data_IF_158858762851
#
_entry.id   IF_158858762851
#
_cell.length_a   1.000
_cell.length_b   1.000
_cell.length_c   1.000
_cell.angle_alpha   90.00
_cell.angle_beta   90.00
_cell.angle_gamma   90.00
#
_symmetry.space_group_name_H-M   'P 1'
#
loop_
_entity.id
_entity.type
_entity.pdbx_description
1 polymer ?
#
# COMPACT_ATOMS: atom_id res chain seq x y z
N UNK A 1 23.02 6.29 -0.60
CA UNK A 1 22.39 5.54 0.07
C UNK A 1 22.26 4.58 0.53
N UNK A 2 21.83 4.13 1.92
CA UNK A 2 21.73 3.35 2.90
C UNK A 2 20.88 2.30 2.55
N UNK A 3 20.97 1.05 2.05
CA UNK A 3 19.54 0.25 1.87
C UNK A 3 19.89 -0.84 2.84
N UNK A 4 19.17 -1.52 3.69
CA UNK A 4 18.75 -2.59 4.34
C UNK A 4 18.40 -3.97 3.78
N UNK A 5 18.84 -4.50 4.37
CA UNK A 5 18.39 -5.98 3.24
C UNK A 5 19.08 -6.86 2.36
N UNK A 6 19.86 -5.74 1.34
CA UNK A 6 20.32 -6.22 0.13
C UNK A 6 20.86 -7.58 0.20
N UNK A 7 21.67 -7.89 1.05
CA UNK A 7 22.34 -9.04 0.55
C UNK A 7 21.54 -10.63 1.18
N UNK A 8 19.95 -10.44 1.98
CA UNK A 8 19.35 -11.42 1.72
C UNK A 8 18.59 -11.54 1.12
N UNK A 9 17.87 -10.14 0.43
CA UNK A 9 17.04 -10.61 -1.18
C UNK A 9 17.56 -11.10 -2.23
N UNK A 10 19.29 -10.45 -2.36
CA UNK A 10 19.99 -11.51 -3.33
C UNK A 10 20.29 -13.18 -2.89
N UNK A 11 20.10 -13.37 -1.69
CA UNK A 11 20.10 -14.55 -1.03
C UNK A 11 18.63 -15.50 -1.59
N UNK A 12 17.47 -14.97 -1.25
CA UNK A 12 16.05 -15.23 -1.46
C UNK A 12 15.59 -15.65 -2.50
N UNK A 13 16.56 -14.47 -4.02
CA UNK A 13 16.18 -14.77 -5.19
C UNK A 13 17.12 -15.71 -5.82
N UNK A 14 18.55 -15.77 -5.45
CA UNK A 14 18.88 -16.62 -6.05
C UNK A 14 20.15 -16.32 -7.01
N UNK A 15 21.08 -16.76 -7.69
CA UNK A 15 22.09 -16.40 -9.08
C UNK A 15 21.55 -16.12 -9.95
N UNK A 16 20.53 -17.33 -10.24
CA UNK A 16 19.64 -17.29 -12.08
C UNK A 16 19.06 -16.22 -11.53
N UNK A 17 17.77 -15.70 -11.46
CA UNK A 17 16.93 -14.75 -10.76
C UNK A 17 18.20 -13.49 -10.97
N UNK A 18 18.93 -13.17 -10.40
CA UNK A 18 19.52 -12.13 -10.55
C UNK A 18 20.41 -12.10 -11.60
N UNK A 19 20.53 -13.04 -12.23
CA UNK A 19 20.92 -12.90 -13.81
C UNK A 19 20.42 -12.59 -15.18
N UNK A 20 18.98 -13.17 -14.87
CA UNK A 20 17.81 -13.17 -15.69
C UNK A 20 17.64 -11.34 -15.48
N UNK A 21 17.15 -10.81 -14.28
CA UNK A 21 17.20 -9.33 -14.17
C UNK A 21 18.31 -8.49 -14.54
N UNK A 22 19.87 -8.84 -14.60
CA UNK A 22 20.51 -8.18 -14.80
C UNK A 22 20.29 -8.07 -16.55
N UNK A 23 20.25 -9.23 -17.06
CA UNK A 23 20.18 -9.16 -18.41
C UNK A 23 19.41 -8.80 -19.29
N UNK A 24 17.94 -8.57 -18.79
CA UNK A 24 17.06 -7.46 -19.00
C UNK A 24 17.14 -6.22 -18.64
N UNK A 25 17.63 -5.88 -17.25
CA UNK A 25 17.91 -4.49 -17.51
C UNK A 25 19.11 -3.81 -18.52
N UNK A 26 19.88 -4.73 -19.05
CA UNK A 26 21.35 -4.24 -19.76
C UNK A 26 20.38 -4.47 -21.19
N UNK A 27 19.60 -5.24 -21.26
CA UNK A 27 18.87 -5.11 -23.03
C UNK A 27 17.92 -4.02 -23.15
N UNK A 28 17.06 -4.06 -21.57
CA UNK A 28 16.83 -2.29 -22.18
C UNK A 28 16.89 -1.37 -22.54
N UNK A 29 15.83 -0.81 -23.53
CA UNK A 29 16.22 0.73 -24.17
C UNK A 29 14.89 1.70 -24.67
N UNK A 30 15.29 2.89 -24.19
CA UNK A 30 14.05 3.59 -24.09
C UNK A 30 13.82 4.33 -23.01
N UNK A 31 12.79 5.23 -23.24
CA UNK A 31 12.28 6.33 -22.07
C UNK A 31 11.05 5.90 -22.25
N UNK A 32 10.04 4.82 -21.39
CA UNK A 32 10.64 4.16 -20.57
C UNK A 32 11.45 2.88 -20.75
N UNK A 33 12.34 2.06 -19.57
CA UNK A 33 13.18 1.03 -20.77
C UNK A 33 12.89 -0.50 -20.66
N UNK A 34 12.53 -0.12 -21.71
CA UNK A 34 11.66 -1.51 -22.25
C UNK A 34 12.22 -2.82 -22.99
N UNK A 35 12.10 -4.13 -22.48
CA UNK A 35 12.48 -5.08 -23.02
C UNK A 35 11.44 -6.23 -24.08
N UNK A 36 11.04 -6.17 -25.53
CA UNK A 36 9.52 -7.28 -25.57
C UNK A 36 9.87 -8.71 -24.80
N UNK A 37 8.74 -8.80 -24.15
CA UNK A 37 8.58 -9.68 -23.76
C UNK A 37 8.80 -11.57 -24.28
N UNK A 38 7.54 -11.38 -24.99
CA UNK A 38 7.42 -12.41 -26.31
C UNK A 38 8.94 -12.44 -26.86
N UNK A 39 9.67 -12.22 -27.18
CA UNK A 39 10.88 -12.19 -27.88
C UNK A 39 11.66 -12.50 -27.20
N UNK A 40 12.05 -11.57 -26.01
CA UNK A 40 13.14 -12.56 -24.71
C UNK A 40 12.78 -13.34 -24.41
N UNK A 41 11.54 -14.25 -23.84
CA UNK A 41 11.00 -15.59 -23.43
C UNK A 41 11.27 -16.52 -24.40
N UNK A 42 10.80 -16.31 -26.22
CA UNK A 42 11.52 -17.32 -26.81
C UNK A 42 13.26 -17.40 -27.14
N UNK A 43 13.78 -16.47 -26.94
CA UNK A 43 15.18 -16.60 -26.96
C UNK A 43 15.91 -17.61 -25.81
N UNK A 44 15.21 -17.04 -24.51
CA UNK A 44 15.51 -17.79 -23.38
C UNK A 44 14.68 -18.83 -22.39
N UNK A 45 13.89 -20.03 -23.57
CA UNK A 45 13.48 -21.00 -23.19
C UNK A 45 13.51 -21.56 -22.01
N UNK A 46 14.79 -21.54 -21.43
CA UNK A 46 15.30 -22.19 -20.79
C UNK A 46 15.04 -21.45 -19.18
N UNK A 47 14.77 -20.15 -19.09
CA UNK A 47 14.78 -19.49 -17.98
C UNK A 47 12.91 -18.97 -17.92
N UNK A 48 12.06 -19.95 -18.59
CA UNK A 48 10.48 -19.68 -18.86
C UNK A 48 10.11 -19.61 -17.20
N UNK A 49 10.35 -20.58 -16.51
CA UNK A 49 9.81 -20.98 -14.87
C UNK A 49 10.48 -19.66 -14.02
N UNK A 50 11.41 -19.49 -13.92
CA UNK A 50 12.04 -18.20 -13.89
C UNK A 50 11.73 -17.04 -13.69
N UNK A 51 11.28 -16.74 -14.75
CA UNK A 51 10.71 -15.68 -15.46
C UNK A 51 9.48 -15.31 -14.74
N UNK A 52 8.69 -16.90 -14.80
CA UNK A 52 7.30 -16.43 -13.80
C UNK A 52 6.97 -16.16 -12.68
N UNK A 53 8.67 -16.93 -12.09
CA UNK A 53 8.51 -16.38 -10.48
C UNK A 53 8.64 -15.54 -10.17
N UNK A 54 9.42 -14.60 -11.12
CA UNK A 54 9.80 -13.20 -11.26
C UNK A 54 8.83 -12.09 -11.22
N UNK A 55 7.78 -12.31 -12.17
CA UNK A 55 6.67 -12.05 -12.42
C UNK A 55 5.30 -11.56 -11.22
N UNK A 56 5.97 -12.92 -9.95
CA UNK A 56 4.87 -12.56 -9.07
C UNK A 56 5.43 -13.41 -8.03
N UNK A 57 5.40 -12.88 -6.60
CA UNK A 57 4.50 -11.61 -6.02
C UNK A 57 5.39 -10.86 -5.70
N UNK A 58 7.06 -10.62 -6.20
CA UNK A 58 7.72 -10.06 -5.27
C UNK A 58 8.28 -9.16 -6.43
N UNK A 59 7.44 -8.44 -7.49
CA UNK A 59 7.69 -7.04 -8.19
C UNK A 59 8.57 -6.52 -8.58
N UNK A 60 9.81 -7.86 -8.58
CA UNK A 60 11.00 -7.12 -9.38
C UNK A 60 11.29 -6.69 -10.95
N UNK A 61 10.50 -8.26 -11.40
CA UNK A 61 10.01 -7.76 -12.85
C UNK A 61 8.60 -7.61 -13.26
N UNK A 62 8.28 -6.11 -13.75
CA UNK A 62 7.76 -5.92 -14.50
C UNK A 62 6.93 -6.45 -15.78
N UNK A 63 5.28 -6.88 -16.35
CA UNK A 63 5.50 -7.46 -17.34
C UNK A 63 4.21 -6.64 -17.73
N UNK A 64 4.02 -5.51 -18.95
CA UNK A 64 3.02 -5.37 -19.59
C UNK A 64 2.19 -6.26 -20.29
N UNK A 65 1.59 -6.83 -19.68
CA UNK A 65 0.94 -8.07 -20.82
C UNK A 65 0.28 -7.63 -22.10
N UNK A 66 -0.24 -6.51 -22.33
CA UNK A 66 -0.87 -5.86 -23.34
C UNK A 66 0.03 -5.70 -24.42
N UNK A 67 1.21 -5.03 -24.03
CA UNK A 67 2.08 -4.76 -24.94
C UNK A 67 3.38 -4.97 -25.43
N UNK A 68 3.10 -6.09 -24.32
CA UNK A 68 4.08 -7.69 -24.74
C UNK A 68 5.37 -7.01 -24.28
N UNK A 69 6.14 -6.59 -22.92
CA UNK A 69 6.82 -5.57 -22.69
C UNK A 69 7.65 -6.13 -21.01
N UNK A 70 8.60 -6.28 -21.11
CA UNK A 70 9.21 -6.28 -19.31
C UNK A 70 10.21 -5.04 -18.83
N UNK A 71 9.61 -4.59 -18.06
CA UNK A 71 11.16 -3.87 -17.26
C UNK A 71 11.30 -4.01 -16.26
N UNK A 72 12.45 -4.43 -15.74
CA UNK A 72 12.85 -4.57 -14.54
C UNK A 72 12.46 -3.40 -13.53
N UNK A 73 12.04 -3.53 -12.10
CA UNK A 73 11.47 -2.95 -11.49
C UNK A 73 12.95 -2.13 -10.54
N UNK A 74 12.08 -0.65 -9.97
CA UNK A 74 13.08 -0.05 -9.45
C UNK A 74 13.63 -1.44 -7.93
N UNK A 75 13.01 -1.79 -7.13
CA UNK A 75 13.33 -2.71 -6.54
C UNK A 75 14.54 -3.80 -6.72
N UNK A 76 14.52 -4.14 -8.05
CA UNK A 76 15.80 -4.96 -8.37
C UNK A 76 17.28 -3.93 -8.03
N UNK A 77 16.82 -2.89 -8.83
CA UNK A 77 18.21 -1.79 -9.17
C UNK A 77 19.53 -1.83 -7.87
N UNK A 78 18.97 -2.35 -6.33
CA UNK A 78 19.89 -2.48 -6.04
C UNK A 78 20.74 -3.68 -5.47
N UNK A 79 19.94 -5.02 -6.26
CA UNK A 79 20.30 -6.25 -6.44
C UNK A 79 20.95 -6.28 -7.53
N UNK A 80 21.60 -5.93 -8.66
CA UNK A 80 22.05 -5.52 -10.31
C UNK A 80 23.87 -5.07 -9.10
N UNK A 81 24.40 -5.94 -10.30
CA UNK A 81 26.15 -5.58 -9.83
C UNK A 81 26.39 -4.83 -11.39
N UNK A 82 25.86 -3.69 -11.53
CA UNK A 82 25.87 -2.86 -12.79
C UNK A 82 26.09 -1.36 -12.64
N UNK A 83 26.99 -0.63 -13.54
CA UNK A 83 27.14 0.72 -12.97
C UNK A 83 26.39 1.35 -13.22
N UNK A 84 25.51 1.26 -14.66
CA UNK A 84 24.09 2.11 -14.75
C UNK A 84 23.20 2.06 -13.71
N UNK A 85 22.69 0.85 -13.02
CA UNK A 85 21.77 1.12 -11.74
C UNK A 85 22.51 1.57 -10.46
N UNK A 86 23.60 1.55 -10.50
CA UNK A 86 24.41 2.23 -9.40
C UNK A 86 24.39 4.05 -9.41
N UNK A 87 24.32 4.10 -10.97
CA UNK A 87 24.62 5.73 -11.15
C UNK A 87 22.95 6.26 -11.27
N UNK A 88 21.92 5.24 -11.40
CA UNK A 88 20.64 5.71 -11.19
C UNK A 88 20.19 5.57 -9.53
N UNK A 89 20.89 5.15 -9.10
CA UNK A 89 20.26 5.15 -7.51
C UNK A 89 21.24 6.56 -6.77
N UNK A 90 22.45 6.54 -7.50
CA UNK A 90 23.03 7.98 -7.20
C UNK A 90 22.12 9.05 -7.50
N UNK A 91 21.19 9.38 -8.46
CA UNK A 91 20.37 10.23 -9.34
C UNK A 91 18.82 10.08 -8.29
N UNK A 92 18.58 8.66 -7.99
CA UNK A 92 17.38 9.13 -7.02
C UNK A 92 17.73 9.77 -5.33
N UNK A 93 18.80 9.31 -4.86
CA UNK A 93 18.88 10.14 -3.50
C UNK A 93 19.19 11.75 -4.01
N UNK A 94 19.25 12.47 -5.18
CA UNK A 94 19.43 13.53 -5.72
C UNK A 94 18.35 14.20 -6.11
N UNK A 95 17.27 13.42 -6.68
CA UNK A 95 15.98 13.86 -6.58
C UNK A 95 14.89 13.64 -5.64
N UNK A 96 15.12 12.71 -4.70
CA UNK A 96 14.37 12.94 -3.20
C UNK A 96 14.78 13.44 -2.46
N UNK A 97 16.37 14.20 -2.33
CA UNK A 97 16.33 16.01 -1.72
C UNK A 97 15.89 16.93 -2.35
N UNK A 98 15.93 17.14 -3.56
CA UNK A 98 15.09 18.18 -4.09
C UNK A 98 13.97 18.31 -4.17
N UNK A 99 13.16 17.07 -4.26
CA UNK A 99 11.84 16.76 -4.07
C UNK A 99 11.28 17.51 -2.28
N UNK A 100 12.26 16.84 -1.71
CA UNK A 100 12.01 17.52 -0.29
C UNK A 100 11.97 18.61 0.41
N UNK A 101 13.06 19.49 -0.47
CA UNK A 101 13.36 20.71 -0.31
C UNK A 101 11.90 21.76 -1.37
N UNK A 102 11.78 21.25 -2.58
CA UNK A 102 10.40 21.66 -2.97
C UNK A 102 9.11 21.38 -2.78
N UNK A 103 8.92 20.32 -1.75
CA UNK A 103 7.79 20.20 -0.82
C UNK A 103 7.78 21.28 0.15
N UNK A 104 9.33 21.42 0.76
CA UNK A 104 9.04 22.23 1.83
C UNK A 104 8.50 23.74 1.36
N UNK A 105 8.95 24.45 -0.24
CA UNK A 105 8.97 25.72 -0.15
C UNK A 105 7.72 25.63 -1.30
N UNK A 106 7.48 24.85 -1.41
CA UNK A 106 5.91 25.26 -2.71
C UNK A 106 4.66 24.43 -2.15
N UNK A 107 4.66 22.95 -1.33
CA UNK A 107 3.81 22.55 -1.17
C UNK A 107 3.20 21.57 -2.04
N UNK A 108 1.81 21.48 -2.27
CA UNK A 108 1.56 20.57 -3.26
C UNK A 108 0.91 21.07 -4.34
N UNK A 109 2.45 22.12 -5.34
CA UNK A 109 2.10 22.64 -6.17
C UNK A 109 2.80 22.17 -7.26
N UNK A 110 2.24 21.74 -8.57
CA UNK A 110 3.05 21.39 -9.58
C UNK A 110 4.38 21.49 -9.76
N UNK A 111 5.23 20.75 -9.46
CA UNK A 111 6.22 20.73 -10.23
C UNK A 111 6.48 19.88 -11.63
N UNK A 112 7.33 21.23 -12.81
CA UNK A 112 7.40 20.43 -14.17
C UNK A 112 8.56 19.78 -14.24
N UNK A 113 8.74 18.84 -15.34
CA UNK A 113 9.62 18.43 -15.56
C UNK A 113 10.58 19.06 -16.29
N UNK A 114 10.28 20.00 -17.22
CA UNK A 114 11.66 20.88 -17.20
C UNK A 114 12.48 22.17 -16.15
N UNK A 115 11.45 22.33 -15.46
CA UNK A 115 11.97 22.95 -14.45
C UNK A 115 13.17 22.15 -13.58
N UNK A 116 12.23 20.97 -13.27
CA UNK A 116 13.55 19.99 -12.77
C UNK A 116 14.77 19.65 -13.13
N UNK A 117 14.75 18.92 -14.64
CA UNK A 117 15.24 19.11 -15.61
C UNK A 117 17.04 20.42 -15.74
N UNK A 118 16.41 21.52 -15.89
CA UNK A 118 17.06 22.57 -15.88
C UNK A 118 17.62 22.79 -14.54
N UNK A 119 17.33 22.54 -13.80
CA UNK A 119 18.21 22.27 -12.53
C UNK A 119 19.13 21.50 -11.68
N UNK A 120 19.26 20.31 -12.87
CA UNK A 120 20.26 19.07 -12.96
C UNK A 120 21.49 19.67 -13.65
N UNK A 121 22.58 19.57 -13.49
CA UNK A 121 23.86 19.19 -14.41
C UNK A 121 24.44 17.97 -14.70
N UNK A 122 23.09 17.27 -15.42
CA UNK A 122 23.05 16.01 -15.82
C UNK A 122 22.38 15.81 -17.15
N UNK A 123 23.07 14.65 -17.70
CA UNK A 123 22.53 13.99 -18.95
C UNK A 123 20.51 14.40 -19.04
N UNK A 124 19.69 14.75 -19.90
CA UNK A 124 18.48 14.17 -19.80
C UNK A 124 17.87 12.95 -19.63
N UNK A 125 18.43 12.43 -20.76
CA UNK A 125 17.91 11.12 -20.73
C UNK A 125 17.84 10.07 -19.35
N UNK A 126 19.12 10.22 -18.76
CA UNK A 126 19.30 9.68 -17.47
C UNK A 126 18.51 10.06 -16.19
N UNK A 127 17.70 11.39 -16.76
CA UNK A 127 17.38 12.28 -15.37
C UNK A 127 15.88 11.65 -15.61
N UNK A 128 15.50 11.45 -17.05
CA UNK A 128 14.11 11.13 -17.18
C UNK A 128 14.12 9.46 -16.30
N UNK A 129 15.06 8.75 -16.92
CA UNK A 129 14.99 7.29 -16.71
C UNK A 129 14.97 6.97 -15.14
N UNK A 130 15.72 7.95 -14.57
CA UNK A 130 15.60 7.57 -12.80
C UNK A 130 14.38 7.92 -12.01
N UNK A 131 13.98 9.25 -12.95
CA UNK A 131 12.61 10.01 -12.42
C UNK A 131 11.56 8.39 -12.85
N UNK A 132 11.06 8.27 -13.25
CA UNK A 132 10.12 6.79 -14.18
C UNK A 132 10.57 5.85 -12.91
N UNK A 133 11.93 5.19 -13.38
CA UNK A 133 11.92 4.38 -11.59
C UNK A 133 11.49 4.90 -10.52
N UNK A 134 11.53 6.19 -9.45
CA UNK A 134 11.57 6.33 -8.88
C UNK A 134 9.46 6.70 -8.80
N UNK A 135 8.67 6.98 -9.42
CA UNK A 135 7.51 6.87 -9.81
C UNK A 135 7.06 5.88 -9.59
N UNK A 136 7.78 4.86 -10.16
CA UNK A 136 6.80 2.89 -10.24
C UNK A 136 7.41 2.69 -8.57
N UNK A 137 8.36 3.68 -7.57
CA UNK A 137 8.58 2.59 -6.28
C UNK A 137 7.32 2.90 -5.59
N UNK A 138 6.03 3.33 -6.12
CA UNK A 138 4.71 3.07 -5.02
C UNK A 138 4.86 3.81 -4.11
N UNK A 139 5.24 4.58 -3.60
CA UNK A 139 5.81 4.76 -2.10
C UNK A 139 5.23 6.08 -1.88
N UNK A 140 4.45 6.72 -2.15
CA UNK A 140 3.07 7.37 -2.14
C UNK A 140 3.72 9.11 -1.69
N UNK A 141 5.29 9.04 -2.06
CA UNK A 141 6.07 10.30 -2.09
C UNK A 141 5.33 10.90 -3.39
N UNK A 142 4.72 10.65 -4.29
CA UNK A 142 4.47 10.90 -5.42
C UNK A 142 2.87 11.41 -5.20
N UNK A 143 2.23 12.17 -5.08
CA UNK A 143 0.67 12.80 -5.14
C UNK A 143 0.14 12.76 -6.46
N UNK A 144 -1.13 13.86 -7.15
CA UNK A 144 -1.41 13.64 -8.56
C UNK A 144 -0.28 13.86 -9.42
N UNK A 145 -0.15 13.49 -10.62
CA UNK A 145 0.44 13.49 -12.11
C UNK A 145 0.01 13.05 -13.09
N UNK A 146 0.51 14.06 -13.95
CA UNK A 146 0.04 14.13 -15.47
C UNK A 146 1.30 14.17 -16.59
N UNK A 147 1.15 13.28 -16.69
CA UNK A 147 1.81 11.94 -17.79
C UNK A 147 3.28 12.64 -17.48
N UNK A 148 4.16 12.54 -15.77
CA UNK A 148 5.53 12.67 -15.37
C UNK A 148 5.98 11.31 -15.28
N UNK A 149 7.22 11.36 -16.17
CA UNK A 149 8.45 12.06 -16.40
C UNK A 149 8.25 11.73 -17.96
N UNK A 150 7.00 11.22 -19.09
CA UNK A 150 6.68 10.58 -20.16
C UNK A 150 6.81 12.56 -20.93
N UNK A 151 6.37 13.52 -20.58
CA UNK A 151 6.18 14.33 -21.50
C UNK A 151 6.81 15.57 -21.32
N UNK A 152 7.20 16.91 -22.10
CA UNK A 152 8.11 17.58 -21.33
C UNK A 152 7.24 18.49 -21.26
N UNK A 153 6.00 18.71 -21.43
CA UNK A 153 4.97 19.38 -20.51
C UNK A 153 4.71 18.97 -19.13
N UNK A 154 5.00 17.51 -18.81
CA UNK A 154 4.71 16.59 -17.72
C UNK A 154 4.92 17.30 -16.46
N UNK A 155 3.69 17.00 -15.54
CA UNK A 155 4.42 17.63 -13.54
C UNK A 155 4.09 16.40 -13.04
N UNK A 156 4.49 16.66 -11.97
CA UNK A 156 4.14 16.10 -10.37
C UNK A 156 3.65 16.91 -9.37
N UNK A 157 2.83 16.49 -8.49
CA UNK A 157 2.80 16.87 -7.33
C UNK A 157 3.26 16.14 -6.11
N UNK A 158 4.35 16.92 -5.11
CA UNK A 158 4.60 16.41 -3.86
C UNK A 158 3.94 15.47 -3.05
N UNK A 159 4.11 14.93 -2.45
CA UNK A 159 2.75 14.48 -1.06
C UNK A 159 3.76 14.39 -0.31
N UNK A 160 3.20 14.73 0.97
CA UNK A 160 3.62 15.21 2.32
C UNK A 160 4.09 13.78 2.53
N UNK A 161 3.47 12.53 2.20
CA UNK A 161 4.45 11.48 2.82
C UNK A 161 5.82 11.33 2.66
N UNK A 162 6.60 12.46 1.43
CA UNK A 162 7.96 12.14 1.40
C UNK A 162 8.98 12.87 2.42
N UNK A 163 8.16 13.49 3.55
CA UNK A 163 8.56 14.03 5.00
C UNK A 163 8.90 12.61 5.75
N UNK A 164 8.33 11.51 5.47
CA UNK A 164 8.34 10.38 6.66
C UNK A 164 9.39 9.32 6.20
N UNK A 165 9.93 9.72 5.37
CA UNK A 165 11.23 8.62 4.52
C UNK A 165 12.19 9.44 5.15
N UNK A 166 13.63 9.33 5.22
CA UNK A 166 14.41 9.99 5.51
C UNK A 166 15.18 10.51 4.13
N UNK A 167 15.66 9.13 3.41
CA UNK A 167 16.16 9.19 1.85
C UNK A 167 15.14 7.79 1.10
N UNK A 168 15.92 7.70 -0.14
CA UNK A 168 15.13 6.50 -1.07
C UNK A 168 15.38 5.39 -1.19
N UNK A 169 16.50 5.18 -0.08
CA UNK A 169 16.99 3.56 0.54
C UNK A 169 16.28 3.70 1.26
N UNK A 170 15.64 4.31 2.39
CA UNK A 170 15.20 3.57 3.12
C UNK A 170 13.55 2.91 3.10
N UNK A 171 13.06 3.58 1.37
CA UNK A 171 11.64 3.20 0.94
C UNK A 171 11.66 1.79 0.52
N UNK A 172 13.19 1.36 -0.43
CA UNK A 172 12.88 0.44 -0.84
C UNK A 172 13.55 -0.64 0.51
N UNK A 173 14.06 -0.28 1.57
CA UNK A 173 14.32 -1.35 2.58
C UNK A 173 13.14 -1.51 3.20
N UNK A 174 12.09 -0.70 3.17
CA UNK A 174 10.74 -1.06 4.20
C UNK A 174 9.96 -1.65 2.84
N UNK A 175 10.44 -1.89 1.67
CA UNK A 175 9.44 -3.07 0.48
C UNK A 175 10.66 -4.27 0.69
N UNK A 176 11.62 -4.07 0.95
CA UNK A 176 12.03 -5.76 1.19
C UNK A 176 11.84 -6.16 2.72
N UNK A 177 11.47 -5.37 3.43
CA UNK A 177 11.17 -5.76 4.52
C UNK A 177 9.57 -6.34 5.01
N UNK A 178 9.08 -5.86 4.32
CA UNK A 178 7.32 -6.32 3.94
C UNK A 178 6.97 -7.19 3.18
N UNK A 179 7.96 -7.24 1.85
CA UNK A 179 7.61 -8.34 0.62
C UNK A 179 8.10 -9.68 1.36
N UNK A 180 9.84 -9.39 1.59
CA UNK A 180 10.62 -10.25 1.85
C UNK A 180 11.38 -11.29 3.28
N UNK A 181 11.41 -10.21 3.63
CA UNK A 181 12.18 -10.20 5.18
C UNK A 181 11.26 -10.44 6.33
N UNK A 182 9.95 -10.39 6.12
CA UNK A 182 8.43 -10.10 7.32
C UNK A 182 7.81 -10.29 6.24
N UNK A 183 7.06 -11.54 5.28
CA UNK A 183 6.04 -11.35 4.62
C UNK A 183 5.10 -11.90 5.34
N UNK A 184 4.02 -11.00 5.33
CA UNK A 184 2.81 -10.98 5.89
C UNK A 184 2.26 -12.76 6.14
N UNK A 185 1.94 -13.51 6.65
CA UNK A 185 2.23 -14.81 6.68
C UNK A 185 0.93 -16.14 5.35
N UNK A 186 0.05 -14.58 4.83
CA UNK A 186 -0.90 -14.96 3.95
C UNK A 186 -1.24 -14.33 2.67
N UNK A 187 -0.08 -14.48 2.06
CA UNK A 187 0.37 -13.56 0.53
C UNK A 187 -0.53 -14.60 -0.51
N UNK A 188 -1.27 -15.42 -0.08
CA UNK A 188 -2.04 -16.36 -0.86
C UNK A 188 -3.12 -15.71 -1.26
N UNK A 189 -3.01 -14.70 -2.31
CA UNK A 189 -4.02 -14.49 -3.30
C UNK A 189 -4.72 -15.43 -4.40
N UNK A 190 -5.34 -16.50 -3.36
CA UNK A 190 -5.71 -17.67 -3.74
C UNK A 190 -6.60 -17.30 -4.60
N UNK A 191 -6.58 -16.77 -6.14
CA UNK A 191 -7.50 -17.11 -7.24
C UNK A 191 -6.78 -18.26 -7.58
N UNK A 192 -7.48 -19.05 -7.35
CA UNK A 192 -6.95 -20.55 -7.75
C UNK A 192 -7.06 -21.36 -6.30
N UNK A 193 -7.92 -22.49 -6.03
CA UNK A 193 -7.83 -23.89 -5.66
C UNK A 193 -6.14 -24.37 -5.11
N UNK A 194 -6.48 -24.85 -3.89
CA UNK A 194 -5.57 -25.57 -3.11
C UNK A 194 -6.00 -24.85 -1.54
N UNK A 195 -6.60 -25.97 -0.89
CA UNK A 195 -6.23 -27.43 -0.50
C UNK A 195 -6.06 -27.33 0.89
N UNK A 196 -5.76 -27.04 1.92
CA UNK A 196 -5.44 -27.24 2.99
C UNK A 196 -5.58 -26.11 3.91
N UNK A 197 -6.85 -26.49 5.27
CA UNK A 197 -6.64 -26.22 6.44
C UNK A 197 -7.44 -24.52 6.82
N UNK A 198 -8.82 -25.12 6.46
CA UNK A 198 -9.88 -23.62 6.55
C UNK A 198 -10.11 -23.24 8.02
N UNK A 199 -9.73 -22.25 8.31
CA UNK A 199 -10.29 -21.13 9.64
C UNK A 199 -10.56 -20.26 8.33
N UNK A 200 -11.86 -20.51 8.02
CA UNK A 200 -12.71 -18.95 7.27
C UNK A 200 -13.11 -17.68 8.65
N UNK A 201 -12.52 -16.73 7.84
CA UNK A 201 -12.30 -15.65 8.39
C UNK A 201 -13.99 -15.08 8.69
N UNK A 202 -14.26 -14.86 10.21
CA UNK A 202 -15.17 -14.72 10.81
C UNK A 202 -15.63 -12.87 10.46
N UNK A 203 -16.67 -12.72 9.54
CA UNK A 203 -17.10 -11.85 8.56
C UNK A 203 -17.78 -11.21 9.52
N UNK A 204 -18.82 -9.96 9.33
CA UNK A 204 -19.51 -9.04 10.08
C UNK A 204 -20.68 -9.99 10.44
N UNK A 205 -20.89 -11.42 9.43
CA UNK A 205 -22.17 -11.95 9.69
C UNK A 205 -21.80 -13.88 9.53
N UNK A 206 -22.32 -14.19 10.17
CA UNK A 206 -22.49 -15.57 9.88
C UNK A 206 -22.79 -16.18 8.77
N UNK A 207 -22.66 -17.39 8.40
CA UNK A 207 -23.52 -17.77 7.38
C UNK A 207 -24.62 -18.41 6.84
N UNK A 208 -25.17 -18.59 8.22
CA UNK A 208 -26.92 -18.71 8.61
C UNK A 208 -27.55 -17.46 8.56
N UNK A 209 -27.09 -16.51 8.36
CA UNK A 209 -27.40 -15.25 8.86
C UNK A 209 -29.09 -14.31 7.60
N UNK A 210 -29.96 -15.35 7.23
CA UNK A 210 -31.07 -14.67 7.02
C UNK A 210 -31.85 -13.95 8.42
N UNK A 211 -31.65 -14.29 9.43
CA UNK A 211 -32.52 -13.70 10.70
C UNK A 211 -31.65 -13.40 11.27
N UNK A 212 -30.02 -13.26 11.37
CA UNK A 212 -29.56 -13.40 12.66
C UNK A 212 -28.20 -12.13 12.69
N UNK A 213 -28.39 -11.02 12.22
CA UNK A 213 -27.58 -9.76 11.89
C UNK A 213 -27.57 -9.06 13.89
N UNK A 214 -26.06 -8.64 13.54
CA UNK A 214 -25.76 -8.04 14.82
C UNK A 214 -26.98 -7.10 14.87
N UNK A 215 -27.09 -6.59 16.45
CA UNK A 215 -28.11 -5.96 16.87
C UNK A 215 -27.84 -4.26 16.92
N UNK A 216 -26.23 -3.91 16.47
CA UNK A 216 -25.71 -2.68 16.07
C UNK A 216 -25.97 -2.49 14.95
N UNK A 217 -25.93 -3.75 13.57
CA UNK A 217 -25.91 -3.57 12.04
C UNK A 217 -27.31 -2.76 12.10
N UNK A 218 -28.30 -2.74 12.75
CA UNK A 218 -29.94 -2.69 12.77
C UNK A 218 -29.69 -0.75 13.09
N UNK A 219 -28.87 -0.57 13.51
CA UNK A 219 -28.86 0.83 14.10
C UNK A 219 -28.23 1.62 13.39
N UNK A 220 -27.45 1.09 12.40
CA UNK A 220 -26.36 1.88 10.96
C UNK A 220 -27.53 2.18 10.39
N UNK A 221 -27.14 3.57 9.55
CA UNK A 221 -27.91 3.91 8.40
C UNK A 221 -27.55 3.16 7.20
N UNK A 222 -28.49 3.36 6.12
CA UNK A 222 -27.89 2.54 4.83
C UNK A 222 -26.94 2.70 4.42
N UNK A 223 -25.78 3.75 3.88
CA UNK A 223 -24.87 3.84 3.65
C UNK A 223 -23.76 3.11 4.88
N UNK A 224 -24.28 3.22 5.64
CA UNK A 224 -22.90 2.13 6.83
C UNK A 224 -23.41 0.89 7.10
N UNK A 225 -24.68 0.35 6.36
CA UNK A 225 -25.33 -1.21 6.42
C UNK A 225 -24.60 -1.56 5.23
N UNK A 226 -25.08 -1.07 3.87
CA UNK A 226 -24.24 -0.97 2.79
C UNK A 226 -22.98 -1.67 2.37
N UNK A 227 -22.25 -0.78 3.19
CA UNK A 227 -20.60 -0.61 3.26
C UNK A 227 -19.73 -2.06 3.70
N UNK A 228 -20.77 -2.16 5.29
CA UNK A 228 -20.40 -3.78 5.86
C UNK A 228 -20.87 -4.73 5.21
N UNK A 229 -21.51 -4.67 4.25
CA UNK A 229 -22.25 -5.85 3.26
C UNK A 229 -21.05 -5.84 2.13
N UNK A 230 -20.92 -5.05 1.60
CA UNK A 230 -19.36 -5.24 1.22
C UNK A 230 -18.40 -5.77 1.01
N UNK A 231 -17.98 -4.81 2.44
CA UNK A 231 -16.62 -5.55 3.23
C UNK A 231 -17.14 -6.92 3.66
N UNK A 232 -18.07 -7.49 4.10
CA UNK A 232 -18.24 -8.77 4.58
C UNK A 232 -18.45 -9.56 2.80
N UNK A 233 -18.93 -9.11 1.78
CA UNK A 233 -18.66 -9.97 0.50
C UNK A 233 -17.31 -9.97 0.25
N UNK A 234 -16.33 -9.01 0.71
CA UNK A 234 -15.12 -8.98 0.15
C UNK A 234 -14.23 -10.25 0.68
N UNK A 235 -14.98 -10.27 1.83
CA UNK A 235 -14.13 -10.99 3.47
C UNK A 235 -14.57 -12.45 2.84
N UNK A 236 -15.64 -12.58 2.40
CA UNK A 236 -15.76 -13.91 1.85
C UNK A 236 -15.40 -14.26 0.70
N UNK A 237 -15.72 -13.75 -0.34
CA UNK A 237 -14.56 -14.12 -1.47
C UNK A 237 -13.46 -14.55 -1.32
N UNK A 238 -12.57 -14.18 -0.06
CA UNK A 238 -11.15 -14.44 0.21
C UNK A 238 -10.59 -13.18 -0.37
N UNK A 239 -10.55 -12.07 -0.29
CA UNK A 239 -10.20 -11.06 -0.29
C UNK A 239 -9.24 -10.35 1.36
N UNK A 240 -8.15 -9.44 1.01
CA UNK A 240 -7.71 -9.03 1.85
C UNK A 240 -7.19 -7.63 2.18
N UNK A 241 -6.99 -7.46 1.11
CA UNK A 241 -6.73 -5.49 0.73
C UNK A 241 -7.89 -4.80 0.74
N UNK A 242 -8.74 -5.16 -0.04
CA UNK A 242 -10.52 -4.46 -0.27
C UNK A 242 -10.96 -4.24 1.37
N UNK A 243 -11.41 -5.43 2.05
CA UNK A 243 -12.00 -5.57 3.38
C UNK A 243 -11.09 -4.19 4.28
N UNK A 244 -10.01 -4.69 4.15
CA UNK A 244 -9.00 -3.39 4.68
C UNK A 244 -9.34 -1.98 4.34
N UNK A 245 -9.29 -1.76 3.55
CA UNK A 245 -9.58 -0.17 3.12
C UNK A 245 -10.98 -0.17 3.46
N UNK A 246 -12.33 -1.29 3.42
CA UNK A 246 -13.38 -0.63 3.81
C UNK A 246 -13.36 -0.63 5.16
N UNK A 247 -12.97 -1.12 5.94
CA UNK A 247 -12.98 -1.33 7.42
C UNK A 247 -12.14 0.26 7.70
N UNK A 248 -11.08 1.11 6.52
CA UNK A 248 -10.87 2.01 7.14
C UNK A 248 -11.94 3.20 6.97
N UNK A 249 -12.04 3.03 5.46
CA UNK A 249 -13.84 3.98 5.37
C UNK A 249 -14.47 3.83 6.09
N UNK A 250 -15.14 2.77 6.92
CA UNK A 250 -16.18 2.71 7.80
C UNK A 250 -15.92 3.24 9.00
N UNK A 251 -14.89 3.30 9.61
CA UNK A 251 -14.21 3.84 10.71
C UNK A 251 -14.37 5.33 10.57
N UNK A 252 -14.21 5.82 9.46
CA UNK A 252 -14.43 7.40 9.01
C UNK A 252 -15.56 8.06 9.22
N UNK A 253 -16.67 7.11 8.37
CA UNK A 253 -18.05 7.50 8.36
C UNK A 253 -18.72 7.16 9.71
N UNK A 254 -18.53 6.18 10.85
CA UNK A 254 -18.58 6.45 11.93
C UNK A 254 -18.30 7.75 12.61
N UNK A 255 -16.68 8.32 12.92
CA UNK A 255 -16.33 9.51 13.45
C UNK A 255 -17.05 10.22 12.77
N UNK A 256 -17.30 11.00 12.00
CA UNK A 256 -17.85 11.91 10.90
C UNK A 256 -19.58 11.74 11.39
N UNK A 257 -20.19 11.10 11.83
CA UNK A 257 -21.20 10.96 12.34
C UNK A 257 -21.34 11.63 13.17
N UNK A 258 -20.30 11.11 14.40
CA UNK A 258 -20.81 11.84 15.53
C UNK A 258 -20.22 12.81 15.83
N UNK A 259 -18.72 13.01 15.16
CA UNK A 259 -17.78 14.37 15.53
C UNK A 259 -18.02 15.92 15.24
N UNK A 260 -18.50 15.16 13.20
CA UNK A 260 -18.73 16.06 12.30
C UNK A 260 -17.41 16.05 11.66
N UNK A 261 -17.34 16.24 10.32
CA UNK A 261 -16.13 16.47 9.39
C UNK A 261 -15.32 17.66 9.61
N UNK A 262 -14.50 17.20 10.41
CA UNK A 262 -13.28 18.72 11.03
C UNK A 262 -11.79 18.40 11.17
N UNK A 263 -11.47 18.76 10.57
CA UNK A 263 -10.07 18.90 10.31
C UNK A 263 -9.10 17.54 9.67
N UNK A 264 -8.59 17.31 9.99
CA UNK A 264 -7.59 16.44 10.12
C UNK A 264 -8.34 14.76 10.92
N UNK A 265 -7.66 13.59 10.24
CA UNK A 265 -8.37 12.29 10.77
C UNK A 265 -8.07 12.51 12.24
N UNK A 266 -6.51 12.88 12.41
CA UNK A 266 -6.17 12.89 13.71
C UNK A 266 -6.91 13.85 14.57
N UNK A 267 -7.26 14.73 14.36
CA UNK A 267 -8.57 16.26 15.02
C UNK A 267 -9.59 15.61 14.92
N UNK A 268 -10.11 14.46 14.06
CA UNK A 268 -11.44 14.06 14.27
C UNK A 268 -11.41 13.06 15.35
N UNK A 269 -10.56 12.03 15.48
CA UNK A 269 -10.79 10.96 16.73
C UNK A 269 -10.21 11.39 17.78
N UNK A 270 -9.31 12.59 17.76
CA UNK A 270 -9.28 13.46 19.40
C UNK A 270 -10.23 13.92 19.60
N UNK A 271 -11.34 14.43 18.48
CA UNK A 271 -12.60 14.79 19.22
C UNK A 271 -13.29 13.85 19.88
N UNK A 272 -13.19 12.51 19.15
CA UNK A 272 -13.83 11.18 19.09
C UNK A 272 -13.98 10.50 20.86
N UNK A 273 -12.45 10.75 20.93
CA UNK A 273 -12.22 10.61 22.53
C UNK A 273 -12.20 11.43 23.62
N UNK A 274 -12.44 12.84 22.98
CA UNK A 274 -12.77 14.02 24.02
C UNK A 274 -14.42 13.70 24.20
N UNK A 275 -14.88 13.41 23.45
CA UNK A 275 -16.68 12.98 23.29
C UNK A 275 -16.88 11.77 24.35
N UNK A 276 -15.62 11.49 25.25
CA UNK A 276 -15.93 10.03 25.51
C UNK A 276 -16.61 8.39 24.76
N UNK A 277 -16.37 8.79 23.65
CA UNK A 277 -17.05 7.84 22.64
C UNK A 277 -15.88 6.43 22.36
N UNK A 278 -14.67 6.68 22.58
CA UNK A 278 -13.44 5.90 22.81
C UNK A 278 -12.68 5.64 24.39
N UNK A 279 -12.61 5.03 24.57
CA UNK A 279 -11.23 5.51 25.35
C UNK A 279 -9.89 5.73 24.74
N UNK A 280 -8.70 5.93 25.33
CA UNK A 280 -7.59 5.99 25.41
C UNK A 280 -6.83 4.85 24.62
N UNK A 281 -6.99 3.83 25.19
CA UNK A 281 -6.67 2.25 24.77
C UNK A 281 -7.28 2.21 23.57
N UNK A 282 -8.77 2.00 23.66
CA UNK A 282 -9.39 1.66 22.38
C UNK A 282 -9.10 2.84 21.00
N UNK A 283 -8.89 3.94 21.51
CA UNK A 283 -8.12 4.93 20.42
C UNK A 283 -6.53 4.27 19.30
N UNK A 284 -5.85 3.57 20.74
CA UNK A 284 -4.35 3.51 20.13
C UNK A 284 -4.94 1.83 19.04
N UNK A 285 -5.82 1.36 19.48
CA UNK A 285 -6.52 -0.35 18.56
C UNK A 285 -6.92 0.27 17.54
N UNK A 286 -7.90 1.40 17.00
CA UNK A 286 -8.18 2.05 15.97
C UNK A 286 -7.46 2.63 15.07
N UNK A 287 -6.31 3.44 15.85
CA UNK A 287 -5.26 3.80 14.90
C UNK A 287 -4.65 2.89 13.99
N UNK A 288 -4.24 1.87 14.86
CA UNK A 288 -3.24 0.81 14.11
C UNK A 288 -4.47 -0.06 12.92
N UNK A 289 -5.42 0.24 12.93
CA UNK A 289 -6.59 -0.10 12.16
C UNK A 289 -6.28 0.80 10.64
N UNK A 290 -6.98 1.73 11.27
CA UNK A 290 -6.61 2.65 10.53
C UNK A 290 -5.20 3.12 9.15
N UNK A 291 -4.14 2.65 9.94
CA UNK A 291 -3.13 2.91 9.42
C UNK A 291 -2.79 1.08 8.32
N UNK A 292 -3.32 0.45 8.90
CA UNK A 292 -3.27 -0.85 8.05
C UNK A 292 -3.57 -0.63 6.81
N UNK A 293 -5.52 0.38 7.13
CA UNK A 293 -6.02 0.42 5.75
C UNK A 293 -5.49 1.48 4.73
N UNK A 294 -4.65 2.65 5.27
CA UNK A 294 -3.60 3.30 4.75
C UNK A 294 -2.81 3.09 3.84
N UNK A 295 -2.25 1.65 4.67
CA UNK A 295 -1.25 0.80 4.12
C UNK A 295 -1.73 0.03 2.81
N UNK A 296 -2.96 -0.67 2.96
CA UNK A 296 -3.35 -1.07 2.16
C UNK A 296 -3.82 -0.30 0.76
N UNK A 297 -4.11 0.59 1.13
CA UNK A 297 -4.81 1.74 -0.43
C UNK A 297 -3.33 2.11 -0.83
N UNK A 298 -2.42 2.32 -0.06
CA UNK A 298 -1.33 3.70 -0.96
C UNK A 298 -0.03 2.78 -0.91
N UNK A 299 0.33 1.49 -0.38
CA UNK A 299 1.58 1.24 0.37
C UNK A 299 1.66 -0.32 -0.32
N UNK A 300 0.87 -0.66 -0.72
CA UNK A 300 0.15 -2.49 -1.54
C UNK A 300 0.52 -3.41 -0.33
N UNK A 301 -0.35 -2.81 1.10
CA UNK A 301 -0.35 -4.04 2.07
C UNK A 301 -1.31 -4.95 1.90
N UNK A 302 -1.35 -6.17 1.95
CA UNK A 302 -1.58 -7.42 2.16
C UNK A 302 -1.73 -8.18 3.20
N UNK A 303 -2.84 -7.31 4.17
CA UNK A 303 -2.97 -8.09 5.55
C UNK A 303 -2.72 -9.88 5.89
N UNK A 304 -2.50 -10.55 6.96
CA UNK A 304 -2.40 -11.89 6.91
C UNK A 304 -4.09 -11.88 7.28
N UNK A 305 -4.55 -13.41 7.39
CA UNK A 305 -6.04 -13.50 7.48
C UNK A 305 -6.09 -12.82 9.33
N UNK A 306 -4.99 -13.49 10.40
CA UNK A 306 -4.72 -12.82 11.61
C UNK A 306 -5.08 -11.52 11.71
N UNK A 307 -3.95 -10.84 10.82
CA UNK A 307 -3.96 -9.46 11.49
C UNK A 307 -5.80 -8.43 10.79
N UNK A 308 -6.06 -9.49 9.35
CA UNK A 308 -7.45 -9.28 9.19
C UNK A 308 -8.27 -9.26 10.14
N UNK A 309 -8.23 -10.28 10.87
CA UNK A 309 -9.40 -11.06 11.74
C UNK A 309 -9.45 -9.95 12.60
N UNK A 310 -8.06 -9.20 13.35
CA UNK A 310 -7.79 -8.65 14.50
C UNK A 310 -8.32 -6.91 13.89
N UNK A 311 -8.09 -6.63 12.58
CA UNK A 311 -8.58 -5.51 12.62
C UNK A 311 -10.48 -5.37 12.36
N UNK A 312 -11.05 -6.37 11.93
CA UNK A 312 -12.60 -6.89 12.06
C UNK A 312 -13.03 -6.96 13.84
N UNK A 313 -12.34 -7.33 14.55
CA UNK A 313 -12.73 -7.66 16.28
C UNK A 313 -12.69 -5.90 16.46
N UNK A 314 -11.53 -5.46 16.28
CA UNK A 314 -11.57 -4.33 17.09
C UNK A 314 -12.60 -3.04 16.59
N UNK A 315 -13.11 -3.22 14.68
CA UNK A 315 -14.24 -2.77 14.45
C UNK A 315 -15.28 -3.08 15.21
N UNK A 316 -15.49 -4.06 15.03
CA UNK A 316 -17.04 -4.84 16.20
C UNK A 316 -17.01 -3.85 17.20
N UNK A 317 -15.86 -3.78 17.51
CA UNK A 317 -16.26 -4.26 19.57
C UNK A 317 -16.42 -2.40 19.28
N UNK A 318 -15.18 -1.84 18.83
CA UNK A 318 -16.22 -0.05 18.26
C UNK A 318 -17.27 -0.02 17.85
N UNK A 319 -18.01 -0.39 17.16
CA UNK A 319 -19.15 -0.46 16.59
C UNK A 319 -20.51 -0.83 17.65
N UNK A 320 -20.27 -1.83 18.57
CA UNK A 320 -20.95 -2.22 19.08
C UNK A 320 -21.22 -1.46 20.42
N UNK A 321 -19.84 -0.77 20.70
CA UNK A 321 -19.76 0.16 21.79
C UNK A 321 -19.93 1.32 21.69
N UNK A 322 -20.39 1.91 20.55
CA UNK A 322 -21.24 3.18 20.39
C UNK A 322 -22.56 2.78 20.18
N UNK A 323 -23.07 1.57 19.24
CA UNK A 323 -24.67 1.80 18.53
C UNK A 323 -25.54 1.14 19.23
N UNK A 324 -24.51 0.27 20.43
CA UNK A 324 -25.48 -0.96 21.57
C UNK A 324 -24.88 -0.62 22.72
N UNK A 325 -23.64 -0.33 23.18
CA UNK A 325 -23.53 -0.24 24.90
C UNK A 325 -23.58 0.66 25.08
N UNK A 326 -23.07 1.85 24.27
CA UNK A 326 -23.16 3.03 24.95
C UNK A 326 -24.98 3.74 25.54
N UNK A 327 -25.87 3.61 24.38
CA UNK A 327 -27.17 3.70 24.81
C UNK A 327 -27.67 3.09 25.74
N UNK A 328 -27.52 1.66 26.16
CA UNK A 328 -28.12 0.60 26.78
C UNK A 328 -27.45 1.03 28.15
N UNK A 329 -26.40 1.12 28.31
CA UNK A 329 -25.38 1.53 29.69
C UNK A 329 -26.09 2.55 30.37
N UNK A 330 -26.86 3.69 29.46
CA UNK A 330 -26.84 5.05 29.86
C UNK A 330 -28.48 4.85 30.62
N UNK A 331 -29.29 4.34 30.06
CA UNK A 331 -30.75 3.01 30.04
C UNK A 331 -30.65 2.77 31.45
N UNK A 332 -29.57 1.41 31.79
CA UNK A 332 -29.57 0.59 32.81
C UNK A 332 -29.30 1.63 34.21
N UNK A 333 -28.37 2.40 33.91
CA UNK A 333 -27.97 3.37 34.54
C UNK A 333 -29.39 3.96 35.33
N UNK A 334 -30.44 4.51 35.29
CA UNK A 334 -31.79 5.05 35.35
C UNK A 334 -32.21 4.03 36.07
N UNK A 335 -32.13 2.50 35.61
CA UNK A 335 -32.85 1.73 36.38
C UNK A 335 -31.84 1.15 37.20
N UNK A 336 -30.78 1.60 37.73
CA UNK A 336 -30.12 0.94 38.67
C UNK A 336 -30.42 1.63 40.04
N UNK A 337 -31.19 1.30 41.27
CA UNK A 337 -31.01 2.01 42.32
C UNK A 337 -30.04 2.93 43.06
N UNK A 338 -30.11 4.03 43.29
CA UNK A 338 -29.17 5.07 43.39
C UNK A 338 -29.06 4.48 44.82
N UNK A 339 -27.35 4.48 45.45
CA UNK A 339 -26.97 4.13 46.38
C UNK A 339 -26.93 4.86 48.01
#
# INVERSE_FOLDING_TARGET
MNIKYVNEVKQHLGPKSLEILTDIFRKSSGIPPWVFSDRYRAEHSDWLEELDNLEQPTLFLERDHQRKRYMVNVYALPLLEDDHARILLERFEYFFCYFKKEYKANLDKPLFLADILESTDTEPNLCREALIYMVMAHSGFAGESKEFPLSDGSSICISEQILRYQDFGEIISKFYEWHIINPPKDQGLALGIDGEANQSLQGFFTPDDSTNKPKWYEKLDEQKRELVKEIDQALRAGLVALPTMGLRTLIDLVIVEHVGDKGTFKDKMTAFEKEGLVSPKQRALIDTVLEAGNAASHRAYFPSRDDLQTCIDVIKHMIQGIYELHPRTKQLKNNTPKR
#
